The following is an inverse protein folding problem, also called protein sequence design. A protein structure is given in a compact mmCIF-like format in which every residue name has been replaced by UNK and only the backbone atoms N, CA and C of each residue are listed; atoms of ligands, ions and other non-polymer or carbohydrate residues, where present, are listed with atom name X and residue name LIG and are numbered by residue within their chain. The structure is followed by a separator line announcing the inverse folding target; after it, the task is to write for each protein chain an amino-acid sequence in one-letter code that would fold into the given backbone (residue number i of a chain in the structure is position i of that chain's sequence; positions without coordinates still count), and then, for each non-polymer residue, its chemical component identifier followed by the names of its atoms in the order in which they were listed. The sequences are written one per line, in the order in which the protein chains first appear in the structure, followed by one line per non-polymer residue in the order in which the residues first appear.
data_IF_699861293537
#
_entry.id   IF_699861293537
#
_cell.length_a   1.000
_cell.length_b   1.000
_cell.length_c   1.000
_cell.angle_alpha   90.00
_cell.angle_beta   90.00
_cell.angle_gamma   90.00
#
_symmetry.space_group_name_H-M   'P 1'
#
loop_
_entity.id
_entity.type
_entity.pdbx_description
1 polymer ?
#
# COMPACT_ATOMS: atom_id res chain seq x y z
N UNK A 1 -7.98 -8.67 9.12
CA UNK A 1 -7.09 -7.89 10.10
C UNK A 1 -7.86 -6.51 9.83
N UNK A 2 -8.13 -5.62 10.90
CA UNK A 2 -8.75 -4.10 10.40
C UNK A 2 -8.21 -3.14 11.43
N UNK A 3 -7.48 -2.04 10.99
CA UNK A 3 -7.53 -1.00 10.71
C UNK A 3 -7.99 -0.06 11.72
N UNK A 4 -7.16 0.52 12.78
CA UNK A 4 -7.71 1.89 13.73
C UNK A 4 -6.69 2.82 13.65
N UNK A 5 -7.61 3.89 13.80
CA UNK A 5 -7.08 5.25 14.32
C UNK A 5 -7.72 6.09 15.23
N UNK A 6 -6.58 6.38 15.94
CA UNK A 6 -7.16 7.25 17.36
C UNK A 6 -6.53 8.29 16.99
N UNK A 7 -7.48 9.78 17.73
CA UNK A 7 -6.98 11.00 17.56
C UNK A 7 -7.07 11.88 18.93
N UNK A 8 -5.71 12.25 19.24
CA UNK A 8 -5.73 13.19 20.62
C UNK A 8 -7.53 13.94 20.74
N UNK A 9 -8.06 14.16 21.89
CA UNK A 9 -9.59 15.17 21.97
C UNK A 9 -9.19 16.51 21.41
N UNK A 10 -7.88 17.03 21.73
CA UNK A 10 -7.12 18.19 21.40
C UNK A 10 -7.58 18.17 20.00
N UNK A 11 -7.31 17.32 19.15
CA UNK A 11 -7.47 17.68 17.68
C UNK A 11 -8.90 17.75 17.08
N UNK A 12 -8.95 18.02 16.06
CA UNK A 12 -10.75 18.86 15.82
C UNK A 12 -10.86 17.54 14.42
N UNK A 13 -11.43 16.38 14.30
CA UNK A 13 -12.02 16.25 12.84
C UNK A 13 -12.93 16.45 12.21
N UNK A 14 -12.22 16.95 10.98
CA UNK A 14 -13.12 17.31 9.88
C UNK A 14 -14.20 16.12 9.27
N UNK A 15 -13.55 15.27 9.16
CA UNK A 15 -14.59 13.96 8.02
C UNK A 15 -13.34 12.90 8.28
N UNK A 16 -14.32 11.84 7.65
CA UNK A 16 -13.48 10.46 7.51
C UNK A 16 -14.12 9.80 6.14
N UNK A 17 -12.65 9.11 5.49
CA UNK A 17 -13.16 8.82 4.54
C UNK A 17 -12.28 7.21 4.25
N UNK A 18 -13.02 6.56 3.83
CA UNK A 18 -12.96 5.09 3.82
C UNK A 18 -13.44 4.18 2.30
N UNK A 19 -11.82 3.98 1.68
CA UNK A 19 -12.20 3.58 0.16
C UNK A 19 -11.71 2.24 0.25
N UNK A 20 -12.81 1.17 -0.37
CA UNK A 20 -11.81 0.15 -0.59
C UNK A 20 -11.58 0.30 -1.71
N UNK A 21 -10.07 -0.13 -1.72
CA UNK A 21 -9.28 0.18 -2.98
C UNK A 21 -9.16 -0.43 -4.00
N UNK A 22 -9.59 -1.67 -3.92
CA UNK A 22 -9.91 -2.84 -4.96
C UNK A 22 -11.23 -2.30 -5.55
N UNK A 23 -12.47 -1.73 -5.19
CA UNK A 23 -13.49 -0.85 -5.58
C UNK A 23 -13.36 0.33 -6.32
N UNK A 24 -12.35 1.11 -6.14
CA UNK A 24 -11.69 2.04 -6.80
C UNK A 24 -10.72 2.03 -7.95
N UNK A 25 -10.59 0.68 -7.75
CA UNK A 25 -9.64 0.32 -9.17
C UNK A 25 -10.59 -0.43 -9.90
N UNK A 26 -11.71 -1.30 -9.68
CA UNK A 26 -12.91 -1.44 -10.50
C UNK A 26 -13.78 -0.42 -10.59
N UNK A 27 -13.65 0.91 -10.11
CA UNK A 27 -14.23 1.65 -11.13
C UNK A 27 -13.74 2.62 -12.06
N UNK A 28 -12.35 2.53 -12.03
CA UNK A 28 -11.11 2.85 -13.09
C UNK A 28 -11.14 1.97 -14.30
N UNK A 29 -11.97 0.67 -14.15
CA UNK A 29 -12.05 -0.48 -15.22
C UNK A 29 -13.09 -0.96 -15.64
N UNK A 30 -12.70 -1.26 -16.88
CA UNK A 30 -13.94 -1.32 -18.27
C UNK A 30 -13.40 -2.88 -18.81
N UNK A 31 -14.17 -3.99 -18.60
CA UNK A 31 -14.04 -4.94 -18.95
C UNK A 31 -14.20 -5.05 -20.58
N UNK A 32 -13.30 -5.61 -20.98
CA UNK A 32 -13.67 -5.96 -22.56
C UNK A 32 -15.28 -6.64 -22.89
N UNK A 33 -15.87 -5.69 -23.42
CA UNK A 33 -17.13 -6.45 -23.90
C UNK A 33 -16.79 -7.25 -24.65
N UNK A 34 -16.97 -9.07 -24.86
CA UNK A 34 -17.23 -9.74 -25.86
C UNK A 34 -18.26 -9.80 -26.84
N UNK A 35 -17.82 -9.19 -27.99
CA UNK A 35 -18.52 -9.03 -29.23
C UNK A 35 -19.07 -10.39 -29.42
N UNK A 36 -20.71 -10.94 -29.19
CA UNK A 36 -20.69 -12.35 -29.23
C UNK A 36 -20.96 -12.49 -30.46
N UNK A 37 -20.18 -12.93 -31.66
CA UNK A 37 -19.55 -13.96 -32.62
C UNK A 37 -20.20 -15.54 -32.63
N UNK A 38 -20.50 -15.84 -33.56
CA UNK A 38 -20.88 -17.59 -33.99
C UNK A 38 -19.10 -18.56 -33.52
N UNK A 39 -18.70 -17.97 -34.13
CA UNK A 39 -17.03 -18.56 -33.77
C UNK A 39 -16.48 -18.69 -32.29
N UNK A 40 -16.86 -17.74 -31.07
CA UNK A 40 -16.67 -17.60 -29.92
C UNK A 40 -17.01 -19.42 -29.46
N UNK A 41 -17.92 -20.11 -29.54
CA UNK A 41 -18.34 -21.05 -29.16
C UNK A 41 -16.93 -22.24 -28.84
N UNK A 42 -16.55 -22.04 -30.51
CA UNK A 42 -15.15 -22.93 -30.00
C UNK A 42 -13.84 -22.87 -29.99
N UNK A 43 -13.61 -21.60 -30.10
CA UNK A 43 -12.76 -20.89 -28.96
C UNK A 43 -13.25 -20.80 -26.85
N UNK A 44 -14.19 -20.83 -26.65
CA UNK A 44 -14.53 -20.54 -25.04
C UNK A 44 -14.61 -22.34 -25.20
N UNK A 45 -15.17 -23.35 -25.92
CA UNK A 45 -14.59 -24.78 -25.87
C UNK A 45 -13.36 -25.09 -26.01
N UNK A 46 -12.32 -24.49 -26.54
CA UNK A 46 -10.90 -24.45 -26.35
C UNK A 46 -10.16 -24.07 -25.26
N UNK A 47 -10.54 -23.18 -25.02
CA UNK A 47 -10.61 -22.12 -23.41
C UNK A 47 -10.60 -22.95 -22.23
N UNK A 48 -11.76 -23.65 -22.03
CA UNK A 48 -12.08 -24.55 -21.27
C UNK A 48 -11.46 -25.57 -21.12
N UNK A 49 -11.31 -26.48 -22.38
CA UNK A 49 -10.31 -27.59 -22.27
C UNK A 49 -8.70 -27.00 -22.01
N UNK A 50 -8.33 -26.03 -22.07
CA UNK A 50 -7.18 -25.69 -22.07
C UNK A 50 -6.80 -25.20 -20.81
N UNK A 51 -7.76 -24.59 -20.03
CA UNK A 51 -7.95 -24.34 -18.38
C UNK A 51 -7.80 -25.31 -17.60
N UNK A 52 -7.96 -26.21 -17.67
CA UNK A 52 -8.45 -27.83 -17.39
C UNK A 52 -6.90 -28.11 -17.54
N UNK A 53 -5.72 -28.04 -18.15
CA UNK A 53 -3.99 -27.72 -18.27
C UNK A 53 -3.25 -27.19 -18.00
N UNK A 54 -4.10 -25.88 -17.98
CA UNK A 54 -2.62 -24.54 -17.38
C UNK A 54 -3.61 -23.97 -16.73
N UNK A 55 -3.20 -23.39 -16.06
CA UNK A 55 -4.33 -22.34 -14.55
C UNK A 55 -4.34 -21.37 -15.43
N UNK A 56 -5.40 -20.66 -15.27
CA UNK A 56 -5.86 -19.54 -15.74
C UNK A 56 -4.64 -18.33 -15.46
N UNK A 57 -4.05 -17.62 -16.07
CA UNK A 57 -2.96 -16.70 -16.11
C UNK A 57 -4.09 -15.57 -15.37
N UNK A 58 -3.88 -15.63 -13.51
CA UNK A 58 -4.34 -14.79 -13.21
C UNK A 58 -4.25 -13.44 -13.87
N UNK A 59 -5.13 -12.32 -14.44
CA UNK A 59 -4.88 -10.95 -14.13
C UNK A 59 -4.89 -10.20 -13.20
N UNK A 60 -3.60 -9.31 -13.15
CA UNK A 60 -3.23 -8.51 -11.18
C UNK A 60 -4.04 -8.04 -11.38
N UNK A 61 -4.36 -6.62 -12.24
CA UNK A 61 -5.54 -6.10 -11.97
C UNK A 61 -7.07 -6.62 -11.81
N UNK A 62 -7.14 -7.88 -12.24
CA UNK A 62 -8.62 -8.63 -12.11
C UNK A 62 -8.33 -8.93 -9.48
N UNK A 63 -7.19 -9.65 -10.12
CA UNK A 63 -6.37 -9.54 -8.57
C UNK A 63 -6.55 -8.40 -7.27
N UNK A 64 -6.16 -7.38 -8.18
CA UNK A 64 -6.06 -6.10 -7.46
C UNK A 64 -7.74 -5.47 -6.84
N UNK A 65 -8.33 -5.59 -7.79
CA UNK A 65 -9.89 -5.00 -7.90
C UNK A 65 -10.74 -6.19 -6.92
N UNK A 66 -10.10 -7.44 -6.98
CA UNK A 66 -11.08 -8.31 -5.69
C UNK A 66 -10.21 -8.23 -4.12
N UNK A 67 -9.48 -7.15 -3.94
CA UNK A 67 -8.65 -7.04 -2.66
C UNK A 67 -9.62 -5.99 -1.94
N UNK A 68 -9.81 -6.86 -0.39
CA UNK A 68 -10.63 -6.08 0.66
C UNK A 68 -9.95 -5.17 1.58
N UNK A 69 -9.40 -4.52 0.76
CA UNK A 69 -8.01 -3.37 1.75
C UNK A 69 -8.64 -2.59 1.69
N UNK A 70 -9.14 -1.54 2.67
CA UNK A 70 -9.36 -0.21 2.93
C UNK A 70 -8.48 0.72 3.05
N UNK A 71 -8.50 1.57 2.25
CA UNK A 71 -7.72 3.23 2.77
C UNK A 71 -8.73 3.92 3.81
N UNK A 72 -7.96 4.06 4.93
CA UNK A 72 -8.64 5.19 5.92
C UNK A 72 -7.81 6.37 6.22
N UNK A 73 -8.87 7.43 5.64
CA UNK A 73 -8.20 8.88 5.69
C UNK A 73 -9.16 9.77 6.45
N UNK A 74 -8.55 10.25 7.61
CA UNK A 74 -8.91 11.24 8.64
C UNK A 74 -8.42 13.02 8.03
N UNK A 75 -9.49 13.40 7.44
CA UNK A 75 -8.79 15.25 7.84
C UNK A 75 -8.83 15.76 9.36
N UNK A 76 -7.95 15.94 10.00
CA UNK A 76 -7.74 17.01 10.76
C UNK A 76 -7.51 17.86 11.06
N UNK A 77 -8.08 19.30 12.02
CA UNK A 77 -7.06 20.61 12.53
C UNK A 77 -6.35 20.11 13.65
N UNK A 78 -5.11 20.86 13.88
CA UNK A 78 -4.18 20.83 14.64
C UNK A 78 -3.45 22.45 14.61
N UNK A 79 -4.22 22.75 16.31
CA UNK A 79 -3.74 24.35 15.90
C UNK A 79 -4.03 25.41 14.44
N UNK A 80 -5.15 24.80 14.11
CA UNK A 80 -5.58 25.86 12.93
C UNK A 80 -5.38 25.14 11.79
N UNK A 81 -3.84 24.56 11.60
CA UNK A 81 -3.59 24.11 10.52
C UNK A 81 -4.45 21.99 10.13
N UNK A 82 -4.87 22.39 8.67
CA UNK A 82 -5.63 21.27 8.09
C UNK A 82 -4.54 20.34 7.87
N UNK A 83 -4.43 19.15 8.20
CA UNK A 83 -3.51 17.68 8.12
C UNK A 83 -4.59 16.22 7.56
N UNK A 84 -4.34 15.91 6.37
CA UNK A 84 -4.91 14.53 6.22
C UNK A 84 -3.75 13.00 6.83
N UNK A 85 -4.53 12.31 7.34
CA UNK A 85 -3.91 11.27 7.80
C UNK A 85 -4.37 9.77 7.46
N UNK A 86 -3.49 9.30 6.74
CA UNK A 86 -4.18 7.81 6.00
C UNK A 86 -3.45 7.33 6.82
N UNK A 87 -4.25 5.95 6.83
CA UNK A 87 -3.43 4.51 7.00
C UNK A 87 -4.05 3.22 6.20
N UNK A 88 -3.24 2.69 5.68
CA UNK A 88 -3.58 1.44 5.17
C UNK A 88 -2.90 -0.21 4.79
N UNK A 89 -3.35 -0.88 5.35
CA UNK A 89 -2.78 -2.41 5.04
C UNK A 89 -3.03 -2.83 4.01
N UNK A 90 -1.44 -3.32 3.41
CA UNK A 90 -1.24 -3.85 1.82
C UNK A 90 -1.64 -4.99 2.05
N UNK A 91 -2.32 -5.88 0.95
CA UNK A 91 -2.12 -6.91 0.97
C UNK A 91 -0.88 -7.52 1.16
N UNK A 92 -1.28 -8.81 1.78
CA UNK A 92 -0.21 -9.51 1.65
C UNK A 92 0.27 -10.43 0.75
N UNK A 93 0.60 -9.77 -0.27
CA UNK A 93 0.81 -11.02 -1.49
C UNK A 93 1.86 -10.89 -2.20
N UNK A 94 3.03 -11.17 -1.40
CA UNK A 94 4.39 -10.99 -1.70
C UNK A 94 5.05 -11.51 -3.16
N UNK A 95 4.05 -13.19 -3.49
CA UNK A 95 4.15 -13.84 -4.39
C UNK A 95 3.92 -13.47 -5.39
N UNK A 96 3.17 -12.03 -5.63
CA UNK A 96 2.34 -11.24 -6.64
C UNK A 96 2.75 -9.83 -6.53
N UNK A 97 3.98 -9.17 -6.59
CA UNK A 97 4.60 -7.94 -6.45
C UNK A 97 3.57 -7.08 -7.51
N UNK A 98 3.35 -7.75 -8.66
CA UNK A 98 2.55 -6.69 -9.36
C UNK A 98 1.31 -5.95 -8.98
N UNK A 99 -0.14 -6.94 -8.47
CA UNK A 99 -0.92 -6.69 -8.13
C UNK A 99 -0.69 -5.55 -6.32
N UNK A 100 0.17 -5.73 -5.39
CA UNK A 100 1.11 -4.70 -4.82
C UNK A 100 1.74 -3.37 -5.03
N UNK A 101 2.36 -3.58 -5.93
CA UNK A 101 2.53 -2.90 -7.20
C UNK A 101 1.63 -1.51 -7.69
N UNK A 102 0.36 -2.16 -8.02
CA UNK A 102 -0.99 -1.60 -8.15
C UNK A 102 -1.68 -0.58 -7.07
N UNK A 103 -1.86 -1.59 -6.13
CA UNK A 103 -2.30 -1.08 -4.97
C UNK A 103 -1.37 0.16 -4.12
N UNK A 104 -0.06 0.25 -4.48
CA UNK A 104 0.74 1.29 -4.01
C UNK A 104 0.64 2.39 -4.98
N UNK A 105 0.47 2.23 -5.86
CA UNK A 105 0.41 3.79 -6.64
C UNK A 105 -0.88 4.17 -6.72
N UNK A 106 -2.08 3.59 -6.74
CA UNK A 106 -3.55 3.76 -6.40
C UNK A 106 -3.44 4.68 -5.21
N UNK A 107 -3.16 4.12 -3.90
CA UNK A 107 -3.21 4.62 -2.67
C UNK A 107 -2.55 6.02 -2.31
N UNK A 108 -1.44 5.70 -3.38
CA UNK A 108 -0.44 7.22 -3.35
C UNK A 108 -1.29 8.14 -3.65
N UNK A 109 -1.71 7.61 -5.04
CA UNK A 109 -2.58 8.84 -5.72
C UNK A 109 -3.85 9.42 -4.95
N UNK A 110 -4.53 8.23 -4.42
CA UNK A 110 -6.02 8.35 -3.99
C UNK A 110 -5.62 9.75 -2.09
N UNK A 111 -4.56 9.25 -1.95
CA UNK A 111 -3.76 10.35 -0.99
C UNK A 111 -3.74 11.59 -1.52
N UNK A 112 -2.99 11.57 -2.51
CA UNK A 112 -3.04 13.40 -2.81
C UNK A 112 -4.40 13.65 -3.42
N UNK A 113 -5.52 12.97 -3.93
CA UNK A 113 -6.56 13.26 -3.91
C UNK A 113 -7.21 13.79 -2.65
N UNK A 114 -7.58 12.91 -2.12
CA UNK A 114 -8.18 13.03 -0.33
C UNK A 114 -7.35 14.55 0.48
N UNK A 115 -5.70 14.35 0.33
CA UNK A 115 -5.24 15.78 1.24
C UNK A 115 -6.24 17.31 0.10
N UNK A 116 -5.95 17.13 -1.13
CA UNK A 116 -6.94 18.05 -1.84
C UNK A 116 -5.47 19.01 -1.78
N UNK A 117 -4.46 19.18 -1.82
CA UNK A 117 -2.95 19.75 -1.76
C UNK A 117 -2.55 20.12 -0.55
N UNK A 118 -3.30 19.54 0.64
CA UNK A 118 -2.99 20.01 1.80
C UNK A 118 -1.41 19.13 2.22
N UNK A 119 -1.05 19.19 3.43
CA UNK A 119 0.10 18.13 4.03
C UNK A 119 -0.63 16.65 4.77
N UNK A 120 -0.23 15.87 4.15
CA UNK A 120 -0.81 14.62 4.69
C UNK A 120 0.83 13.76 5.24
N UNK A 121 -0.46 12.48 5.82
CA UNK A 121 0.66 11.79 6.52
C UNK A 121 -0.06 10.10 5.62
N UNK A 122 0.74 9.60 5.40
CA UNK A 122 0.23 7.69 5.09
C UNK A 122 1.09 7.00 6.06
N UNK A 123 0.35 6.06 6.88
CA UNK A 123 0.92 4.65 7.47
C UNK A 123 0.36 3.52 7.50
N UNK A 124 1.28 2.66 7.84
CA UNK A 124 0.62 0.86 7.76
C UNK A 124 1.62 0.28 7.73
N UNK A 125 1.16 -0.97 7.70
CA UNK A 125 1.82 -1.80 7.17
C UNK A 125 1.92 -2.31 5.94
N UNK A 126 2.83 -1.96 5.43
CA UNK A 126 2.85 -2.12 3.72
C UNK A 126 3.21 -3.44 2.74
N UNK A 127 3.58 -4.09 3.75
CA UNK A 127 4.22 -5.81 3.14
C UNK A 127 5.33 -5.68 2.27
N UNK A 128 5.54 -4.93 2.57
CA UNK A 128 7.27 -4.63 0.77
C UNK A 128 8.48 -4.11 1.53
N UNK A 129 9.48 -4.53 1.23
CA UNK A 129 10.81 -3.90 1.03
C UNK A 129 11.09 -2.80 0.62
N UNK A 130 12.25 -2.00 1.48
CA UNK A 130 12.50 -0.85 0.54
C UNK A 130 13.03 -1.00 -0.56
N UNK A 131 13.32 -2.07 -1.01
CA UNK A 131 13.84 -1.81 -2.23
C UNK A 131 13.16 -2.62 -3.45
N UNK A 132 12.08 -2.82 -2.95
CA UNK A 132 10.94 -3.32 -3.93
C UNK A 132 10.30 -2.64 -4.78
N UNK A 133 9.71 -2.53 -6.38
CA UNK A 133 9.32 -1.96 -7.18
C UNK A 133 8.06 -1.04 -6.65
N UNK A 134 7.48 -1.71 -5.44
CA UNK A 134 6.45 -1.06 -4.91
C UNK A 134 6.70 0.09 -3.66
N UNK A 135 7.62 0.23 -3.26
CA UNK A 135 8.18 1.24 -2.70
C UNK A 135 8.77 1.99 -3.45
N UNK A 136 8.96 1.59 -4.90
CA UNK A 136 9.60 2.63 -5.81
C UNK A 136 8.51 3.70 -6.46
N UNK A 137 7.13 2.89 -5.84
CA UNK A 137 5.72 3.50 -6.64
C UNK A 137 5.59 4.25 -5.94
N UNK A 138 5.58 4.67 -4.86
CA UNK A 138 5.24 5.46 -3.49
C UNK A 138 6.78 6.26 -3.09
N UNK A 139 7.93 6.39 -3.96
CA UNK A 139 8.67 7.21 -3.05
C UNK A 139 9.66 7.97 -4.33
N UNK A 140 9.85 6.92 -5.51
CA UNK A 140 10.42 7.90 -6.65
C UNK A 140 9.50 8.42 -7.81
N UNK A 141 10.26 9.34 -8.55
CA UNK A 141 9.57 10.40 -9.67
C UNK A 141 9.65 9.09 -10.57
N UNK A 142 8.78 9.11 -11.43
CA UNK A 142 8.64 8.34 -13.37
C UNK A 142 8.33 7.57 -13.02
N UNK A 143 8.27 6.87 -12.09
CA UNK A 143 6.80 5.53 -12.12
C UNK A 143 5.29 5.79 -12.75
N UNK A 144 5.61 5.25 -14.17
CA UNK A 144 4.42 5.02 -14.98
C UNK A 144 3.74 3.87 -15.25
N UNK A 145 2.93 3.88 -16.48
CA UNK A 145 1.90 2.97 -16.37
C UNK A 145 2.78 1.68 -17.02
N UNK A 146 4.16 1.97 -17.93
CA UNK A 146 4.67 0.69 -18.29
C UNK A 146 5.57 -0.05 -17.15
N UNK A 147 5.37 0.47 -15.96
CA UNK A 147 5.85 -0.38 -14.69
C UNK A 147 4.77 -1.26 -13.68
N UNK A 148 3.29 -1.03 -14.45
CA UNK A 148 2.67 -2.30 -14.44
C UNK A 148 2.30 -3.31 -15.27
N UNK A 149 1.64 -4.55 -15.16
CA UNK A 149 1.50 -5.53 -16.22
C UNK A 149 0.65 -5.15 -16.85
N UNK A 150 0.24 -5.30 -18.50
CA UNK A 150 -0.49 -4.57 -19.30
C UNK A 150 -1.69 -5.69 -18.85
N UNK A 151 -3.04 -5.52 -18.67
CA UNK A 151 -4.29 -5.48 -18.21
C UNK A 151 -4.66 -6.40 -19.49
N UNK A 152 -5.00 -8.16 -18.99
CA UNK A 152 -5.49 -9.05 -20.48
C UNK A 152 -7.04 -8.68 -20.96
N UNK A 153 -8.03 -8.55 -19.47
CA UNK A 153 -9.55 -8.53 -19.61
C UNK A 153 -10.16 -7.07 -19.68
N UNK A 154 -9.49 -6.10 -19.68
CA UNK A 154 -9.94 -4.82 -18.81
C UNK A 154 -8.88 -3.87 -19.58
N UNK A 155 -9.66 -2.32 -20.16
CA UNK A 155 -8.99 -1.37 -20.49
C UNK A 155 -9.11 -0.57 -18.96
N UNK A 156 -7.89 -0.37 -19.06
CA UNK A 156 -7.51 0.61 -17.53
C UNK A 156 -7.23 2.27 -17.95
N UNK A 157 -8.39 3.01 -17.09
CA UNK A 157 -7.96 4.36 -17.30
C UNK A 157 -7.09 4.65 -16.33
N UNK A 158 -6.34 4.11 -15.53
CA UNK A 158 -5.50 4.74 -14.36
C UNK A 158 -4.36 4.80 -14.84
N UNK A 159 -4.08 6.42 -14.71
CA UNK A 159 -2.56 6.59 -15.09
C UNK A 159 -2.09 7.64 -13.45
N UNK A 160 -0.59 6.72 -12.97
CA UNK A 160 -0.51 7.30 -11.85
C UNK A 160 0.23 8.26 -12.42
N UNK A 161 0.44 9.13 -10.73
CA UNK A 161 1.02 10.54 -11.23
C UNK A 161 2.23 10.69 -11.02
N UNK A 162 3.43 10.13 -12.06
CA UNK A 162 4.86 10.45 -12.08
C UNK A 162 5.37 11.77 -11.35
N UNK A 163 5.34 12.70 -11.12
CA UNK A 163 6.10 13.79 -10.28
C UNK A 163 5.54 14.19 -8.86
N UNK A 164 4.48 13.24 -8.01
CA UNK A 164 3.72 13.74 -6.97
C UNK A 164 4.82 12.06 -6.23
N UNK A 165 5.42 12.49 -5.23
CA UNK A 165 6.36 10.67 -4.20
C UNK A 165 5.74 11.64 -2.87
N UNK A 166 5.97 9.92 -2.33
CA UNK A 166 5.80 10.54 -0.84
C UNK A 166 7.50 10.57 -0.31
N UNK A 167 7.70 10.92 1.10
CA UNK A 167 8.99 10.68 1.64
C UNK A 167 8.69 9.73 2.74
N UNK A 168 9.88 9.03 3.07
CA UNK A 168 9.69 7.96 4.27
C UNK A 168 10.37 8.60 5.40
N UNK A 169 9.43 9.17 6.54
CA UNK A 169 9.45 9.54 7.98
C UNK A 169 11.28 9.22 8.81
N UNK A 170 11.44 7.49 8.02
CA UNK A 170 12.45 7.18 9.16
C UNK A 170 13.62 7.47 7.71
N UNK A 171 13.48 7.26 6.94
CA UNK A 171 14.48 8.00 5.66
C UNK A 171 14.59 9.60 5.66
N UNK A 172 13.71 9.98 5.97
CA UNK A 172 14.19 11.51 6.01
C UNK A 172 15.22 11.54 7.56
N UNK A 173 14.45 11.35 8.37
CA UNK A 173 15.67 12.03 9.58
C UNK A 173 16.73 10.98 10.04
N UNK A 174 16.53 9.61 9.35
CA UNK A 174 18.15 8.77 10.12
C UNK A 174 18.78 8.89 8.47
N UNK A 175 18.70 9.03 7.24
CA UNK A 175 18.56 8.83 6.06
C UNK A 175 18.91 7.39 5.90
N UNK A 176 18.28 6.41 6.35
CA UNK A 176 18.04 4.98 5.63
C UNK A 176 16.49 4.37 6.78
N UNK A 177 16.03 3.81 6.08
CA UNK A 177 14.97 2.76 6.64
C UNK A 177 15.49 2.10 7.82
N UNK A 178 14.89 1.53 8.70
CA UNK A 178 14.95 0.32 9.49
C UNK A 178 15.54 -0.69 9.17
N UNK A 179 16.63 -1.31 9.83
CA UNK A 179 16.40 -2.88 9.92
C UNK A 179 15.51 -3.61 9.48
N UNK A 180 14.63 -3.70 10.46
CA UNK A 180 13.34 -4.31 10.39
C UNK A 180 12.32 -3.61 11.35
N UNK A 181 11.08 -3.58 10.71
CA UNK A 181 9.88 -3.84 11.87
C UNK A 181 8.77 -5.51 11.72
N UNK A 182 9.35 -6.20 11.03
CA UNK A 182 8.93 -7.08 11.37
C UNK A 182 9.89 -8.27 11.45
N UNK A 183 9.55 -9.34 12.49
CA UNK A 183 10.42 -10.63 12.54
C UNK A 183 9.43 -11.57 13.05
N UNK A 184 9.08 -12.31 12.16
CA UNK A 184 8.01 -13.45 11.92
C UNK A 184 8.68 -15.11 12.19
N UNK A 185 7.83 -15.87 12.42
CA UNK A 185 8.66 -17.10 12.35
C UNK A 185 7.20 -18.04 11.24
N UNK A 186 7.66 -18.43 10.21
CA UNK A 186 6.58 -19.51 9.76
C UNK A 186 7.22 -20.97 9.65
N UNK A 187 6.27 -22.00 10.52
CA UNK A 187 6.84 -23.33 10.42
C UNK A 187 7.44 -23.55 9.15
N UNK A 188 8.63 -24.46 8.97
CA UNK A 188 9.03 -24.88 8.26
C UNK A 188 9.60 -23.70 6.71
N UNK A 189 9.84 -22.46 6.97
CA UNK A 189 10.89 -21.53 6.34
C UNK A 189 11.59 -20.94 7.42
N UNK A 190 12.77 -20.16 6.86
CA UNK A 190 13.35 -18.95 7.48
C UNK A 190 12.86 -18.09 8.03
N UNK A 191 13.02 -17.95 9.20
CA UNK A 191 12.29 -16.64 9.72
C UNK A 191 12.73 -15.56 8.79
N UNK A 192 11.72 -14.81 9.01
CA UNK A 192 11.28 -13.08 8.03
C UNK A 192 11.58 -12.19 8.95
N UNK A 193 12.92 -11.38 8.59
CA UNK A 193 12.78 -9.91 9.56
C UNK A 193 13.07 -8.88 7.84
N UNK A 194 12.45 -7.96 8.07
CA UNK A 194 12.71 -7.11 7.08
C UNK A 194 11.64 -5.34 7.59
N UNK A 195 12.00 -4.67 7.07
CA UNK A 195 11.02 -3.30 7.45
C UNK A 195 9.88 -3.77 6.07
N UNK A 196 8.99 -3.76 6.76
CA UNK A 196 7.68 -3.60 6.06
C UNK A 196 6.67 -2.26 6.56
N UNK A 197 6.73 -1.93 7.47
CA UNK A 197 5.74 -0.64 8.07
C UNK A 197 6.35 1.09 7.67
N UNK A 198 5.57 1.44 7.22
CA UNK A 198 6.23 2.48 6.71
C UNK A 198 5.43 4.07 7.51
N UNK A 199 6.28 5.25 7.69
CA UNK A 199 5.39 6.47 8.09
C UNK A 199 5.63 7.09 7.04
N UNK A 200 5.26 7.49 5.56
CA UNK A 200 5.06 8.53 4.59
C UNK A 200 4.38 9.78 4.65
N UNK A 201 4.78 10.16 4.11
CA UNK A 201 4.19 11.83 4.18
C UNK A 201 4.54 12.65 3.01
N UNK A 202 3.67 14.05 3.09
CA UNK A 202 3.33 14.87 1.91
C UNK A 202 3.35 15.94 2.39
N UNK A 203 4.35 17.22 1.90
CA UNK A 203 4.19 18.41 2.45
C UNK A 203 4.93 19.44 3.41
N UNK A 204 4.41 20.48 3.57
CA UNK A 204 5.45 21.04 5.11
C UNK A 204 5.89 20.85 5.82
N UNK A 205 5.77 19.25 6.26
CA UNK A 205 6.37 18.74 7.38
C UNK A 205 7.48 18.62 7.48
N UNK A 206 8.06 18.70 8.97
CA UNK A 206 9.42 18.33 9.52
C UNK A 206 9.24 16.83 10.17
N UNK A 207 10.37 16.52 9.69
CA UNK A 207 10.41 14.77 10.54
C UNK A 207 11.71 15.39 11.71
N UNK A 208 11.15 15.70 13.16
CA UNK A 208 11.99 15.91 14.19
C UNK A 208 12.78 14.80 15.00
N UNK A 209 11.87 13.99 15.27
CA UNK A 209 12.25 12.74 15.51
C UNK A 209 11.15 11.31 15.35
N UNK A 210 11.95 10.53 15.30
CA UNK A 210 11.40 8.70 14.88
C UNK A 210 11.55 8.01 16.20
N UNK A 211 10.89 7.17 16.73
CA UNK A 211 11.17 5.87 17.37
C UNK A 211 12.95 5.15 16.92
N UNK A 212 13.46 5.00 18.25
CA UNK A 212 14.59 4.20 17.66
C UNK A 212 14.14 2.67 17.37
N UNK A 213 14.75 2.01 16.47
CA UNK A 213 14.23 0.70 16.84
C UNK A 213 15.46 -0.15 16.86
N UNK A 214 15.65 -1.56 17.75
CA UNK A 214 16.54 -2.26 17.52
C UNK A 214 17.32 -2.77 16.61
N UNK A 215 18.58 -2.50 16.54
CA UNK A 215 19.41 -3.30 15.07
C UNK A 215 19.34 -4.27 15.06
N UNK A 216 18.51 -4.96 15.75
CA UNK A 216 19.26 -6.66 15.53
C UNK A 216 17.83 -7.16 16.71
N UNK A 217 17.01 -8.29 16.24
CA UNK A 217 16.46 -9.17 16.90
C UNK A 217 16.86 -9.54 18.47
N UNK A 218 15.87 -9.38 19.64
CA UNK A 218 16.14 -10.49 20.88
C UNK A 218 16.13 -11.99 21.12
N UNK A 219 15.47 -12.02 20.22
CA UNK A 219 14.71 -13.93 20.35
C UNK A 219 14.75 -14.29 18.94
N UNK A 220 14.36 -15.52 18.80
CA UNK A 220 14.41 -16.36 17.46
C UNK A 220 13.47 -15.32 16.69
N UNK A 221 11.96 -15.58 17.06
CA UNK A 221 11.13 -14.73 16.52
C UNK A 221 10.39 -13.80 17.27
N UNK A 222 9.16 -12.95 16.90
CA UNK A 222 8.24 -12.41 17.30
C UNK A 222 6.84 -13.06 17.03
N UNK A 223 6.05 -13.03 18.04
CA UNK A 223 5.55 -12.53 19.19
C UNK A 223 6.72 -13.78 20.55
N UNK A 224 6.90 -12.79 21.45
CA UNK A 224 7.48 -13.44 22.53
C UNK A 224 7.03 -12.92 23.83
N UNK A 225 7.16 -13.69 24.94
CA UNK A 225 6.58 -12.88 26.35
C UNK A 225 7.08 -11.80 26.55
N UNK A 226 7.77 -10.83 25.44
CA UNK A 226 8.00 -9.63 25.61
C UNK A 226 7.43 -8.20 24.87
N UNK A 227 7.14 -9.50 23.35
CA UNK A 227 6.90 -8.81 22.17
C UNK A 227 5.57 -8.92 21.69
N UNK A 228 4.48 -8.51 22.19
CA UNK A 228 3.21 -8.83 21.91
C UNK A 228 2.80 -9.07 20.13
N UNK A 229 3.46 -8.33 19.24
CA UNK A 229 3.81 -8.33 17.90
C UNK A 229 4.82 -8.83 17.37
N UNK A 230 4.78 -9.73 16.44
CA UNK A 230 5.51 -9.91 15.19
C UNK A 230 6.02 -8.47 14.51
N UNK A 231 5.31 -7.55 14.89
CA UNK A 231 5.96 -6.31 14.14
C UNK A 231 6.06 -5.75 15.02
N UNK A 232 7.08 -4.68 15.10
CA UNK A 232 7.21 -3.42 16.31
C UNK A 232 6.57 -1.96 15.93
N UNK A 233 6.87 -1.19 17.13
CA UNK A 233 5.60 -0.22 16.82
C UNK A 233 6.97 0.69 16.28
N UNK A 234 6.20 1.30 15.12
CA UNK A 234 6.98 2.82 14.65
C UNK A 234 6.57 3.90 14.88
N UNK A 235 7.17 5.10 15.07
CA UNK A 235 6.65 6.17 15.58
C UNK A 235 7.38 7.38 15.16
N UNK A 236 6.65 8.76 14.43
CA UNK A 236 7.08 9.81 14.15
C UNK A 236 7.00 10.98 14.93
N UNK A 237 7.92 12.04 14.89
CA UNK A 237 7.24 13.47 15.34
C UNK A 237 7.46 14.34 14.21
N UNK A 238 5.86 15.27 13.92
CA UNK A 238 6.35 16.03 12.97
C UNK A 238 6.04 17.76 13.49
N UNK A 239 6.53 18.37 12.85
CA UNK A 239 6.78 19.83 13.24
C UNK A 239 5.59 20.40 11.89
N UNK A 240 4.67 21.36 11.89
CA UNK A 240 4.09 21.25 11.00
C UNK A 240 4.74 23.20 11.13
N UNK A 241 4.72 23.53 9.65
CA UNK A 241 5.46 24.66 9.46
C UNK A 241 4.63 25.43 8.76
#
# INVERSE_FOLDING_TARGET
MGDGMAIPVSMQLNSISMIKVGDYIQSISKHHEQQENILTWRWDLYQFLKSKFIDPVSDPWQTAMNRPNILICLQIVINGKSLCIGTYHMPCLYKEPEVMAIHSSVVKDLMFQLSAGQDFILSGDFNIQSSSTCYQALTEKGYVNRNFPEPINYDISYRPNSEQVLKSAYREKNGTEPIYTDFSYTPHSPNFCATLDYIFFKGHLMVEKVLELPDHPTSESYPDETHPSDHLMIAATFRLL
#
